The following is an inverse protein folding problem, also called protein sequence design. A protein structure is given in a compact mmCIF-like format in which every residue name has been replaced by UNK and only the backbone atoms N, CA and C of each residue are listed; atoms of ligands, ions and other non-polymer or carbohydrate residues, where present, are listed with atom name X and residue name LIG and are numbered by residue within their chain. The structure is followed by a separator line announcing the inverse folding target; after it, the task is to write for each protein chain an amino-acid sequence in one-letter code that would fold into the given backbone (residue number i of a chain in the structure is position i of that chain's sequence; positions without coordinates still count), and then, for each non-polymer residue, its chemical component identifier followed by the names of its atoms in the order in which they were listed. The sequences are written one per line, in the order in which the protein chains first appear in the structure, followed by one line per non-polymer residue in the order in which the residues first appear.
data_IF_057837962547
#
_entry.id   IF_057837962547
#
_cell.length_a   1.000
_cell.length_b   1.000
_cell.length_c   1.000
_cell.angle_alpha   90.00
_cell.angle_beta   90.00
_cell.angle_gamma   90.00
#
_symmetry.space_group_name_H-M   'P 1'
#
loop_
_entity.id
_entity.type
_entity.pdbx_description
1 polymer ?
#
# COMPACT_ATOMS: atom_id res chain seq x y z
N UNK A 1 39.37 52.44 21.84
CA UNK A 1 38.25 52.92 22.88
C UNK A 1 37.05 52.14 22.80
N UNK A 2 37.26 50.84 23.47
CA UNK A 2 36.19 49.56 23.52
C UNK A 2 35.39 50.31 25.02
N UNK A 3 34.90 51.09 24.93
CA UNK A 3 34.27 50.99 26.45
C UNK A 3 32.92 50.32 26.56
N UNK A 4 33.30 49.08 26.74
CA UNK A 4 32.55 48.10 27.20
C UNK A 4 32.00 48.38 28.38
N UNK A 5 30.69 47.96 28.43
CA UNK A 5 29.69 48.01 29.68
C UNK A 5 30.35 46.54 30.45
N UNK A 6 30.90 47.26 31.60
CA UNK A 6 31.64 46.43 32.92
C UNK A 6 30.55 46.20 33.85
N UNK A 7 30.73 44.45 33.58
CA UNK A 7 29.77 44.05 35.07
C UNK A 7 29.22 44.58 36.37
N UNK A 8 30.10 46.11 36.61
CA UNK A 8 29.56 46.79 37.57
C UNK A 8 28.67 47.92 37.04
N UNK A 9 28.46 48.37 36.02
CA UNK A 9 27.50 48.86 35.42
C UNK A 9 26.35 48.48 34.94
N UNK A 10 25.70 47.49 35.02
CA UNK A 10 24.24 46.75 34.82
C UNK A 10 23.59 46.49 35.59
N UNK A 11 22.42 47.29 35.80
CA UNK A 11 21.29 47.55 36.77
C UNK A 11 20.76 46.04 36.85
N UNK A 12 19.48 46.24 38.50
CA UNK A 12 18.92 44.74 38.74
C UNK A 12 18.07 45.33 37.49
N UNK A 13 17.47 46.09 36.90
CA UNK A 13 16.48 45.75 36.13
C UNK A 13 17.20 45.76 34.77
N UNK A 14 18.24 46.26 34.14
CA UNK A 14 18.96 45.47 33.29
C UNK A 14 18.94 44.00 33.19
N UNK A 15 19.27 43.75 34.36
CA UNK A 15 19.49 41.67 34.44
C UNK A 15 18.06 41.41 34.22
N UNK A 16 17.36 41.60 34.84
CA UNK A 16 15.91 41.41 34.80
C UNK A 16 15.19 41.65 33.62
N UNK A 17 15.34 42.72 32.60
CA UNK A 17 15.13 42.94 31.38
C UNK A 17 15.67 41.94 30.19
N UNK A 18 17.30 41.33 30.76
CA UNK A 18 18.17 40.66 29.86
C UNK A 18 17.41 39.42 29.88
N UNK A 19 17.46 38.74 31.14
CA UNK A 19 16.30 36.98 32.04
C UNK A 19 15.28 36.77 30.67
N UNK A 20 14.10 38.07 31.16
CA UNK A 20 12.71 38.42 30.85
C UNK A 20 13.30 37.59 29.12
N UNK A 21 14.04 38.54 28.63
CA UNK A 21 14.34 38.90 26.87
C UNK A 21 14.88 37.14 26.51
N UNK A 22 15.46 36.68 27.31
CA UNK A 22 16.93 35.36 26.95
C UNK A 22 15.79 34.29 27.67
N UNK A 23 14.81 34.28 28.21
CA UNK A 23 13.71 33.09 28.66
C UNK A 23 12.33 32.90 28.13
N UNK A 24 11.62 34.48 28.20
CA UNK A 24 10.48 34.05 27.50
C UNK A 24 10.29 34.44 26.48
N UNK A 25 10.80 34.92 25.48
CA UNK A 25 11.04 35.16 24.08
C UNK A 25 10.81 33.96 23.21
N UNK A 26 12.40 33.20 24.04
CA UNK A 26 12.48 31.29 23.35
C UNK A 26 11.43 30.80 23.79
N UNK A 27 10.53 30.98 24.87
CA UNK A 27 9.26 29.93 25.40
C UNK A 27 8.38 30.17 24.83
N UNK A 28 7.90 31.73 24.23
CA UNK A 28 6.91 32.04 23.62
C UNK A 28 7.05 31.49 21.97
N UNK A 29 8.33 31.46 21.59
CA UNK A 29 8.21 30.66 20.21
C UNK A 29 8.30 29.38 19.90
N UNK A 30 8.97 28.45 21.27
CA UNK A 30 8.78 27.21 21.22
C UNK A 30 6.70 26.46 21.55
N UNK A 31 6.56 27.44 22.06
CA UNK A 31 4.84 27.21 22.53
C UNK A 31 4.38 27.34 21.20
N UNK A 32 4.37 29.03 20.69
CA UNK A 32 3.71 28.83 18.71
C UNK A 32 4.01 27.85 18.10
N UNK A 33 5.57 27.30 17.99
CA UNK A 33 6.01 26.16 17.17
C UNK A 33 5.50 25.10 17.53
N UNK A 34 4.91 24.75 18.95
CA UNK A 34 4.10 23.78 19.28
C UNK A 34 2.78 23.66 19.22
N UNK A 35 1.95 25.19 18.73
CA UNK A 35 0.59 25.30 18.35
C UNK A 35 0.92 25.02 16.81
N UNK A 36 1.42 25.44 16.35
CA UNK A 36 1.45 25.63 14.98
C UNK A 36 1.89 24.04 14.10
N UNK A 37 2.69 23.45 15.06
CA UNK A 37 2.93 21.67 14.64
C UNK A 37 1.81 21.55 14.91
N UNK A 38 0.90 21.42 16.18
CA UNK A 38 -0.11 20.97 16.49
C UNK A 38 -1.33 20.82 15.40
N UNK A 39 -1.83 22.46 14.77
CA UNK A 39 -2.52 22.50 14.25
C UNK A 39 -2.33 22.07 12.65
N UNK A 40 -1.27 22.08 12.45
CA UNK A 40 -0.46 21.80 11.10
C UNK A 40 -0.30 20.56 10.48
N UNK A 41 -0.33 19.63 11.55
CA UNK A 41 0.49 18.00 11.39
C UNK A 41 -1.47 17.95 11.41
N UNK A 42 -1.65 17.54 10.20
CA UNK A 42 -2.73 17.07 10.08
C UNK A 42 -2.44 14.92 9.26
N UNK A 43 -1.17 14.72 9.53
CA UNK A 43 -1.81 12.92 9.61
C UNK A 43 -2.00 12.36 10.64
N UNK A 44 -3.12 12.46 11.05
CA UNK A 44 -3.83 11.55 11.64
C UNK A 44 -3.94 10.11 11.05
N UNK A 45 -3.79 8.89 11.90
CA UNK A 45 -4.14 7.52 11.03
C UNK A 45 -5.23 7.27 10.73
N UNK A 46 -5.83 7.94 11.00
CA UNK A 46 -7.56 8.00 10.16
C UNK A 46 -7.41 8.94 8.71
N UNK A 47 -7.07 9.77 9.02
CA UNK A 47 -6.76 10.57 7.60
C UNK A 47 -5.92 9.89 6.61
N UNK A 48 -4.92 9.15 6.82
CA UNK A 48 -3.85 8.51 6.30
C UNK A 48 -4.74 7.13 5.74
N UNK A 49 -5.82 6.20 6.18
CA UNK A 49 -6.50 5.55 5.91
C UNK A 49 -7.52 5.88 5.21
N UNK A 50 -7.76 7.48 4.91
CA UNK A 50 -8.91 7.87 4.14
C UNK A 50 -8.53 8.00 2.83
N UNK A 51 -6.91 8.93 2.63
CA UNK A 51 -6.34 8.87 1.56
C UNK A 51 -6.45 7.58 1.03
N UNK A 52 -6.00 6.79 1.61
CA UNK A 52 -5.58 5.51 1.06
C UNK A 52 -6.48 5.08 0.28
N UNK A 53 -8.26 4.76 1.39
CA UNK A 53 -9.12 4.48 0.54
C UNK A 53 -9.47 4.97 -0.51
N UNK A 54 -9.01 6.30 -1.14
CA UNK A 54 -9.56 7.44 -1.67
C UNK A 54 -8.61 6.71 -3.23
N UNK A 55 -7.37 6.26 -2.64
CA UNK A 55 -6.48 6.02 -3.82
C UNK A 55 -6.60 4.81 -4.54
N UNK A 56 -7.14 4.02 -3.50
CA UNK A 56 -7.37 2.53 -4.12
C UNK A 56 -8.45 2.28 -4.41
N UNK A 57 -9.51 3.43 -4.63
CA UNK A 57 -10.41 3.61 -5.11
C UNK A 57 -10.66 4.00 -6.23
N UNK A 58 -9.57 5.21 -6.87
CA UNK A 58 -9.36 5.62 -7.91
C UNK A 58 -8.29 4.88 -8.76
N UNK A 59 -7.72 4.40 -8.01
CA UNK A 59 -6.23 3.66 -9.15
C UNK A 59 -7.17 2.78 -10.19
N UNK A 60 -8.10 1.66 -10.20
CA UNK A 60 -8.70 1.07 -11.37
C UNK A 60 -9.13 2.69 -11.94
N UNK A 61 -9.20 3.59 -12.61
CA UNK A 61 -9.73 4.41 -12.86
C UNK A 61 -8.60 5.16 -14.02
N UNK A 62 -6.92 4.98 -13.21
CA UNK A 62 -6.04 5.45 -13.81
C UNK A 62 -5.13 4.25 -14.54
N UNK A 63 -5.66 3.18 -14.82
CA UNK A 63 -5.18 2.70 -15.49
C UNK A 63 -6.29 2.58 -16.82
N UNK A 64 -7.01 2.56 -16.72
CA UNK A 64 -7.89 2.75 -17.68
C UNK A 64 -7.77 4.17 -18.75
N UNK A 65 -7.52 4.85 -18.08
CA UNK A 65 -6.55 6.02 -18.80
C UNK A 65 -5.57 5.97 -19.64
N UNK A 66 -4.13 5.84 -18.98
CA UNK A 66 -3.06 5.01 -19.41
C UNK A 66 -2.58 4.54 -20.46
N UNK A 67 -3.26 3.21 -20.63
CA UNK A 67 -4.04 2.19 -22.14
C UNK A 67 -4.86 2.96 -22.71
N UNK A 68 -5.41 4.62 -22.75
CA UNK A 68 -6.04 4.72 -23.71
C UNK A 68 -5.02 5.79 -24.47
N UNK A 69 -3.88 5.94 -24.02
CA UNK A 69 -2.86 6.94 -24.76
C UNK A 69 -1.78 6.10 -25.49
N UNK A 70 -1.37 4.60 -25.24
CA UNK A 70 -0.33 3.99 -26.33
C UNK A 70 -1.00 2.96 -26.71
N UNK A 71 -0.75 3.15 -27.95
CA UNK A 71 -0.96 2.39 -29.00
C UNK A 71 -1.41 1.19 -28.61
N UNK A 72 -2.74 0.32 -29.46
CA UNK A 72 -3.05 -1.00 -29.44
C UNK A 72 -2.08 -1.94 -30.41
N UNK A 73 -1.54 -1.86 -29.59
CA UNK A 73 -0.64 -3.41 -29.43
C UNK A 73 -1.77 -4.20 -28.94
N UNK A 74 -2.35 -4.56 -30.37
CA UNK A 74 -3.25 -5.99 -29.70
C UNK A 74 -2.43 -6.73 -29.06
N UNK A 75 -3.70 -7.30 -27.82
CA UNK A 75 -3.01 -8.23 -26.88
C UNK A 75 -3.07 -9.75 -27.45
N UNK A 76 -2.01 -10.32 -28.11
CA UNK A 76 -2.14 -11.51 -28.66
C UNK A 76 -2.26 -12.62 -27.65
N UNK A 77 -3.12 -13.09 -27.31
CA UNK A 77 -3.56 -13.90 -27.14
C UNK A 77 -3.02 -15.13 -26.66
N UNK A 78 -1.59 -14.85 -26.48
CA UNK A 78 -1.05 -16.24 -25.88
C UNK A 78 -1.33 -16.52 -24.74
N UNK A 79 -1.91 -17.10 -24.05
CA UNK A 79 -2.87 -17.62 -23.01
C UNK A 79 -1.96 -17.36 -21.59
N UNK A 80 -2.03 -16.42 -20.85
CA UNK A 80 -1.05 -16.20 -19.83
C UNK A 80 -1.93 -17.23 -18.42
N UNK A 81 -0.99 -17.94 -17.83
CA UNK A 81 -1.26 -18.55 -16.89
C UNK A 81 -0.85 -17.73 -14.99
N UNK A 82 -1.50 -17.54 -14.61
CA UNK A 82 -1.56 -16.92 -13.11
C UNK A 82 -0.94 -17.71 -12.22
N UNK A 83 -0.22 -17.49 -11.49
CA UNK A 83 0.26 -18.53 -10.58
C UNK A 83 -0.29 -18.35 -8.90
N UNK A 84 -0.66 -18.95 -8.09
CA UNK A 84 -0.64 -18.58 -6.27
C UNK A 84 0.10 -17.92 -6.27
N UNK A 85 0.00 -16.63 -5.75
CA UNK A 85 1.08 -16.00 -5.13
C UNK A 85 1.55 -15.80 -3.35
N UNK A 86 0.29 -16.46 -2.70
CA UNK A 86 0.60 -17.67 -1.77
C UNK A 86 0.10 -18.52 -1.58
N UNK A 87 0.52 -19.53 -0.51
CA UNK A 87 -0.26 -20.76 -0.03
C UNK A 87 -1.25 -20.56 1.17
N UNK A 88 -2.71 -21.51 0.31
CA UNK A 88 -4.03 -21.56 1.48
C UNK A 88 -4.70 -21.55 0.59
N UNK A 89 -6.07 -21.19 1.05
CA UNK A 89 -7.70 -21.86 0.67
C UNK A 89 -8.08 -20.77 -0.46
N UNK A 90 -8.26 -21.45 -1.09
CA UNK A 90 -8.83 -20.81 -2.60
C UNK A 90 -10.57 -20.25 -2.61
N UNK A 91 -10.42 -18.93 -2.29
CA UNK A 91 -11.84 -18.33 -1.89
C UNK A 91 -12.32 -17.35 -3.14
N UNK A 92 -13.40 -17.04 -3.30
CA UNK A 92 -14.23 -16.30 -4.56
C UNK A 92 -14.16 -14.87 -4.08
N UNK A 93 -13.90 -13.80 -4.85
CA UNK A 93 -13.30 -12.53 -4.48
C UNK A 93 -14.77 -11.80 -4.10
N UNK A 94 -16.11 -12.63 -4.38
CA UNK A 94 -17.81 -12.12 -4.38
C UNK A 94 -17.52 -12.19 -3.02
N UNK A 95 -16.91 -13.02 -2.03
CA UNK A 95 -17.33 -13.53 -0.93
C UNK A 95 -16.25 -12.47 0.34
N UNK A 96 -15.47 -11.34 -0.38
CA UNK A 96 -14.84 -10.35 0.37
C UNK A 96 -15.84 -9.57 1.23
N UNK A 97 -15.18 -9.44 2.40
CA UNK A 97 -15.82 -8.88 3.35
C UNK A 97 -15.64 -6.90 2.98
N UNK A 98 -14.33 -6.70 1.63
CA UNK A 98 -14.67 -5.08 1.45
C UNK A 98 -15.77 -5.36 -0.09
N UNK A 99 -16.65 -4.39 0.15
CA UNK A 99 -17.48 -4.10 -1.18
C UNK A 99 -17.18 -3.91 -2.69
N UNK A 100 -15.82 -3.29 -2.51
CA UNK A 100 -15.06 -2.59 -3.50
C UNK A 100 -14.70 -4.52 -4.78
N UNK A 101 -14.30 -4.67 -4.03
CA UNK A 101 -13.43 -6.08 -4.36
C UNK A 101 -14.77 -6.92 -4.40
N UNK A 102 -15.85 -7.41 -3.58
CA UNK A 102 -17.05 -8.01 -3.70
C UNK A 102 -18.09 -8.04 -5.04
N UNK A 103 -17.64 -6.59 -5.28
CA UNK A 103 -19.21 -6.08 -6.55
C UNK A 103 -18.02 -6.43 -7.54
N UNK A 104 -16.80 -6.63 -7.72
CA UNK A 104 -15.92 -6.18 -9.10
C UNK A 104 -15.51 -5.01 -9.64
N UNK A 105 -15.90 -4.31 -8.54
CA UNK A 105 -15.51 -2.88 -9.28
C UNK A 105 -13.65 -2.66 -9.21
N UNK A 106 -13.43 -3.19 -8.60
CA UNK A 106 -11.98 -3.43 -9.23
C UNK A 106 -11.22 -4.21 -10.30
N UNK A 107 -12.03 -4.91 -10.79
CA UNK A 107 -11.68 -6.11 -11.41
C UNK A 107 -12.11 -7.43 -11.34
N UNK A 108 -11.87 -8.40 -11.75
CA UNK A 108 -12.06 -9.90 -11.65
C UNK A 108 -10.67 -10.67 -11.20
N UNK A 109 -11.31 -11.44 -10.36
CA UNK A 109 -10.45 -12.12 -9.40
C UNK A 109 -10.65 -13.15 -8.41
N UNK A 110 -9.66 -13.64 -7.31
CA UNK A 110 -9.71 -14.57 -6.35
C UNK A 110 -9.13 -14.47 -5.13
N UNK A 111 -9.28 -14.98 -4.30
CA UNK A 111 -9.13 -14.76 -2.33
C UNK A 111 -8.70 -15.83 -2.09
N UNK A 112 -7.37 -15.79 -1.68
CA UNK A 112 -6.47 -16.67 -0.67
C UNK A 112 -6.58 -17.28 0.65
N UNK A 113 -7.24 -17.43 1.58
CA UNK A 113 -6.77 -17.28 2.85
C UNK A 113 -5.52 -17.98 3.22
N UNK A 114 -4.59 -17.25 3.65
CA UNK A 114 -2.90 -17.42 3.92
C UNK A 114 -2.76 -18.73 4.79
N UNK A 115 -2.33 -19.56 4.54
CA UNK A 115 -1.70 -20.71 5.28
C UNK A 115 0.10 -20.15 5.91
N UNK A 116 0.64 -19.19 5.01
CA UNK A 116 2.04 -18.98 4.79
C UNK A 116 1.92 -17.33 4.85
N UNK A 117 2.98 -16.24 5.24
CA UNK A 117 3.15 -15.00 5.46
C UNK A 117 3.67 -14.85 4.27
N UNK A 118 4.17 -15.21 3.27
CA UNK A 118 5.09 -14.83 2.29
C UNK A 118 4.17 -14.18 1.04
N UNK A 119 4.38 -13.70 0.14
CA UNK A 119 3.66 -13.22 -1.07
C UNK A 119 4.91 -13.13 -1.84
N UNK A 120 4.46 -14.11 -3.04
CA UNK A 120 5.37 -14.19 -4.58
C UNK A 120 4.75 -13.79 -5.71
N UNK A 121 5.36 -13.62 -6.59
CA UNK A 121 5.02 -12.87 -7.48
C UNK A 121 4.49 -13.82 -8.53
N UNK A 122 3.63 -13.57 -9.62
CA UNK A 122 2.90 -14.81 -9.83
C UNK A 122 3.13 -15.05 -11.64
N UNK A 123 3.79 -13.94 -12.02
CA UNK A 123 4.43 -13.93 -13.27
C UNK A 123 5.47 -13.13 -13.72
N UNK A 124 6.08 -13.42 -14.57
CA UNK A 124 7.44 -12.21 -14.86
C UNK A 124 6.78 -10.65 -15.47
N UNK A 125 7.46 -9.64 -14.69
CA UNK A 125 6.47 -8.46 -14.87
C UNK A 125 7.36 -7.19 -14.24
N UNK A 126 6.81 -6.32 -14.20
CA UNK A 126 7.27 -5.36 -13.60
C UNK A 126 6.71 -4.61 -11.69
N UNK A 127 6.90 -4.29 -11.09
CA UNK A 127 5.71 -3.44 -9.74
C UNK A 127 5.89 -1.71 -10.36
N UNK A 128 4.35 -1.84 -10.61
CA UNK A 128 4.28 -0.57 -11.18
C UNK A 128 3.79 0.40 -10.01
N UNK A 129 3.64 -0.08 -8.90
CA UNK A 129 3.13 0.20 -7.57
C UNK A 129 3.59 -0.27 -6.54
N UNK A 130 4.22 0.32 -5.18
CA UNK A 130 4.48 -0.10 -4.00
C UNK A 130 3.92 0.53 -3.10
N UNK A 131 3.22 0.43 -2.10
CA UNK A 131 2.48 1.48 -1.36
C UNK A 131 3.45 1.68 -0.09
N UNK A 132 3.24 2.44 0.44
CA UNK A 132 3.88 3.12 2.03
C UNK A 132 3.47 2.29 3.08
N UNK A 133 2.38 1.56 3.10
CA UNK A 133 1.69 0.69 4.25
C UNK A 133 2.17 -0.65 3.69
N UNK A 134 2.43 -0.94 2.62
CA UNK A 134 3.14 -2.24 2.20
C UNK A 134 1.92 -3.61 2.47
N UNK A 135 0.93 -3.43 2.70
CA UNK A 135 -0.35 -3.39 2.51
C UNK A 135 -0.57 -4.42 1.48
N UNK A 136 -0.50 -3.72 -0.21
CA UNK A 136 -0.69 -4.50 -1.25
C UNK A 136 0.98 -3.89 -2.26
N UNK A 137 0.58 -4.49 -3.04
CA UNK A 137 1.50 -4.11 -4.83
C UNK A 137 0.69 -4.26 -5.85
N UNK A 138 1.16 -3.22 -6.53
CA UNK A 138 0.60 -3.51 -8.32
C UNK A 138 1.60 -3.82 -8.95
N UNK A 139 1.39 -4.97 -9.92
CA UNK A 139 2.18 -5.55 -10.94
C UNK A 139 1.98 -5.44 -12.56
N UNK A 140 2.67 -5.37 -13.29
CA UNK A 140 2.18 -5.31 -14.72
C UNK A 140 3.23 -6.01 -15.46
N UNK A 141 2.37 -7.10 -16.02
CA UNK A 141 2.89 -8.28 -16.44
C UNK A 141 3.96 -7.68 -18.26
N UNK A 142 4.44 -8.10 -18.95
CA UNK A 142 5.35 -7.65 -19.96
C UNK A 142 3.80 -7.71 -21.25
N UNK A 143 2.91 -8.80 -20.67
CA UNK A 143 1.65 -8.54 -21.96
C UNK A 143 0.63 -7.16 -21.78
N UNK A 144 1.15 -6.50 -20.67
CA UNK A 144 -0.10 -5.43 -20.16
C UNK A 144 -1.52 -6.02 -19.26
N UNK A 145 -0.80 -7.48 -18.55
CA UNK A 145 -1.83 -7.71 -17.69
C UNK A 145 -1.22 -6.89 -16.35
N UNK A 146 -2.53 -6.38 -15.85
CA UNK A 146 -2.70 -5.33 -14.58
C UNK A 146 -3.20 -5.91 -13.42
N UNK A 147 -2.13 -6.53 -12.17
CA UNK A 147 -2.40 -7.16 -11.28
C UNK A 147 -2.37 -5.99 -9.68
N UNK A 148 -3.42 -6.51 -9.39
CA UNK A 148 -3.60 -5.93 -7.76
C UNK A 148 -3.22 -7.16 -6.70
N UNK A 149 -2.17 -7.33 -5.96
CA UNK A 149 -2.32 -8.38 -4.59
C UNK A 149 -2.48 -7.09 -3.27
N UNK A 150 -3.99 -7.49 -2.65
CA UNK A 150 -3.97 -6.78 -1.27
C UNK A 150 -3.89 -7.48 -0.43
N UNK A 151 -3.06 -7.11 0.15
CA UNK A 151 -2.91 -8.73 1.57
C UNK A 151 -4.54 -7.92 2.97
N UNK A 152 -5.13 -8.36 3.43
CA UNK A 152 -6.17 -8.58 3.86
C UNK A 152 -6.86 -7.48 3.64
N UNK A 153 -7.94 -7.04 4.69
CA UNK A 153 -8.99 -6.03 4.35
C UNK A 153 -8.76 -4.87 5.48
N UNK A 154 -8.42 -3.85 5.26
CA UNK A 154 -8.73 -2.74 6.18
C UNK A 154 -7.09 -2.56 6.78
N UNK A 155 -6.08 -3.14 6.47
CA UNK A 155 -4.49 -3.51 6.84
C UNK A 155 -3.90 -2.97 6.30
N UNK A 156 -4.06 -1.31 5.67
CA UNK A 156 -3.68 0.06 5.41
C UNK A 156 -3.35 0.71 7.22
N UNK A 157 -4.87 0.61 7.94
CA UNK A 157 -4.31 0.87 9.41
C UNK A 157 -3.51 0.31 10.20
N UNK A 158 -3.06 -0.17 9.76
CA UNK A 158 -1.48 -1.09 10.41
C UNK A 158 -0.52 -0.22 10.01
N UNK A 159 -0.46 0.27 9.11
CA UNK A 159 0.87 1.54 8.90
C UNK A 159 1.53 1.04 8.52
N UNK A 160 2.28 -0.21 8.23
CA UNK A 160 3.07 -0.98 7.74
C UNK A 160 3.61 -1.97 8.74
N UNK A 161 3.09 -2.20 9.97
CA UNK A 161 3.02 -2.89 11.15
C UNK A 161 2.74 -4.08 11.11
N UNK A 162 3.67 -4.96 11.25
CA UNK A 162 3.90 -6.25 10.36
C UNK A 162 4.11 -6.73 8.77
N UNK A 163 4.39 -5.86 8.38
CA UNK A 163 4.74 -6.18 7.00
C UNK A 163 6.40 -5.04 6.39
N UNK A 164 6.80 -7.00 5.86
CA UNK A 164 7.87 -6.29 5.31
C UNK A 164 8.68 -6.33 3.40
N UNK A 165 8.18 -5.33 2.78
CA UNK A 165 8.59 -5.65 1.85
C UNK A 165 10.19 -5.42 0.75
N UNK A 166 10.50 -6.43 -0.38
CA UNK A 166 11.44 -6.55 -0.53
C UNK A 166 11.76 -6.11 -1.78
N UNK A 167 10.56 -5.37 -2.72
CA UNK A 167 10.76 -4.57 -3.95
C UNK A 167 10.66 -3.53 -3.47
N UNK A 168 11.35 -2.57 -4.94
CA UNK A 168 10.34 -1.37 -5.16
C UNK A 168 9.81 -0.87 -6.47
N UNK A 169 9.18 0.33 -6.49
CA UNK A 169 8.73 0.74 -7.91
C UNK A 169 9.74 0.85 -8.98
N UNK A 170 9.32 0.17 -9.71
CA UNK A 170 9.61 0.25 -11.49
C UNK A 170 10.89 -0.62 -11.24
N UNK A 171 10.67 -2.05 -10.26
CA UNK A 171 11.51 -2.90 -10.40
C UNK A 171 10.98 -4.13 -11.14
N UNK A 172 12.14 -4.97 -11.67
CA UNK A 172 11.50 -6.18 -12.53
C UNK A 172 11.00 -7.30 -11.92
N UNK A 173 10.63 -8.20 -11.84
CA UNK A 173 10.13 -9.19 -11.38
C UNK A 173 10.35 -10.26 -12.23
N UNK A 174 10.53 -11.54 -10.95
CA UNK A 174 10.62 -12.98 -11.54
C UNK A 174 9.56 -13.81 -11.41
N UNK A 175 8.63 -14.36 -11.65
CA UNK A 175 7.39 -15.40 -10.74
C UNK A 175 8.00 -16.47 -10.15
N UNK A 176 7.72 -16.24 -8.93
CA UNK A 176 8.30 -16.93 -7.92
C UNK A 176 9.18 -16.06 -7.44
N UNK A 177 9.35 -15.22 -7.08
CA UNK A 177 9.86 -14.03 -6.54
C UNK A 177 9.45 -13.69 -5.33
N UNK A 178 9.80 -13.78 -4.21
CA UNK A 178 9.13 -12.91 -2.82
C UNK A 178 9.06 -11.56 -3.00
N UNK A 179 8.28 -10.94 -2.84
CA UNK A 179 7.36 -9.52 -2.95
C UNK A 179 7.50 -8.67 -1.66
N UNK A 180 6.50 -9.37 -0.97
CA UNK A 180 6.23 -8.81 0.11
C UNK A 180 5.90 -10.19 1.18
N UNK A 181 6.55 -10.36 2.47
CA UNK A 181 6.48 -11.10 3.63
C UNK A 181 5.32 -10.22 5.30
N UNK A 182 4.23 -10.59 5.28
CA UNK A 182 3.68 -10.47 6.47
C UNK A 182 3.53 -11.57 7.51
N UNK A 183 3.03 -10.70 9.00
CA UNK A 183 2.90 -11.66 10.27
C UNK A 183 0.91 -11.61 9.95
N UNK A 184 0.80 -12.96 9.64
CA UNK A 184 -1.07 -12.76 9.82
C UNK A 184 -1.52 -12.76 11.60
N UNK A 185 -0.89 -12.92 12.63
CA UNK A 185 -1.33 -12.92 13.72
C UNK A 185 -1.22 -11.25 14.00
N UNK A 186 -0.45 -10.66 13.67
CA UNK A 186 -0.63 -9.04 13.89
C UNK A 186 -2.18 -8.61 13.13
N UNK A 187 -1.84 -8.91 11.74
CA UNK A 187 -3.56 -8.73 11.23
C UNK A 187 -4.98 -9.22 12.24
N UNK A 188 -5.01 -10.27 12.39
CA UNK A 188 -6.09 -11.02 13.34
C UNK A 188 -5.96 -10.60 15.01
N UNK A 189 -4.83 -9.84 15.45
CA UNK A 189 -4.89 -9.38 16.72
C UNK A 189 -6.05 -8.15 16.51
N UNK A 190 -5.59 -7.03 15.74
CA UNK A 190 -6.63 -6.07 15.31
C UNK A 190 -7.51 -6.49 14.58
N UNK A 191 -8.00 -7.84 14.65
CA UNK A 191 -9.57 -8.20 14.13
C UNK A 191 -9.75 -7.96 12.85
N UNK A 192 -8.86 -7.31 12.05
CA UNK A 192 -8.91 -7.96 9.97
C UNK A 192 -9.13 -8.79 9.78
N UNK A 193 -9.57 -8.66 8.46
CA UNK A 193 -9.49 -9.88 8.00
C UNK A 193 -8.00 -10.04 7.11
N UNK A 194 -7.70 -10.81 7.41
CA UNK A 194 -6.16 -11.72 6.76
C UNK A 194 -6.02 -12.12 5.28
N UNK A 195 -7.09 -12.23 4.68
CA UNK A 195 -7.11 -13.57 3.24
C UNK A 195 -6.55 -12.24 2.02
N UNK A 196 -6.15 -12.59 1.41
CA UNK A 196 -4.96 -11.97 0.28
C UNK A 196 -6.43 -12.07 -0.74
N UNK A 197 -6.10 -10.94 -1.29
CA UNK A 197 -7.21 -10.44 -2.71
C UNK A 197 -6.33 -10.21 -3.62
N UNK A 198 -6.65 -11.31 -4.57
CA UNK A 198 -6.31 -10.87 -5.87
C UNK A 198 -6.70 -10.26 -7.09
N UNK A 199 -6.38 -9.10 -7.85
CA UNK A 199 -7.46 -8.91 -8.79
C UNK A 199 -7.18 -8.03 -9.83
N UNK A 200 -7.07 -8.49 -11.00
CA UNK A 200 -7.04 -7.89 -12.73
C UNK A 200 -7.52 -7.16 -12.23
N UNK A 201 -7.07 -5.79 -13.09
CA UNK A 201 -7.59 -4.26 -12.77
C UNK A 201 -7.86 -4.01 -14.03
N UNK A 202 -7.33 -4.92 -15.05
CA UNK A 202 -7.67 -4.02 -16.76
C UNK A 202 -8.59 -5.76 -16.82
N UNK A 203 -9.52 -5.89 -16.24
CA UNK A 203 -9.77 -6.88 -16.61
C UNK A 203 -11.11 -7.12 -17.67
N UNK A 204 -11.25 -5.93 -18.33
CA UNK A 204 -12.47 -5.88 -19.29
C UNK A 204 -11.26 -5.68 -20.69
N UNK A 205 -10.49 -5.74 -20.97
CA UNK A 205 -9.37 -5.86 -21.74
C UNK A 205 -8.73 -7.59 -22.27
N UNK A 206 -9.43 -8.46 -21.61
CA UNK A 206 -9.92 -9.86 -21.65
C UNK A 206 -10.32 -10.46 -21.97
N UNK A 207 -10.56 -11.11 -23.08
CA UNK A 207 -12.41 -11.79 -23.00
C UNK A 207 -12.50 -13.30 -21.90
N UNK A 208 -11.29 -14.14 -21.81
CA UNK A 208 -11.77 -14.91 -20.37
C UNK A 208 -10.88 -14.78 -19.42
N UNK A 209 -11.10 -14.73 -18.31
CA UNK A 209 -10.89 -14.59 -17.30
C UNK A 209 -11.61 -16.13 -16.09
N UNK A 210 -11.01 -17.00 -16.07
CA UNK A 210 -10.84 -18.26 -15.84
C UNK A 210 -10.01 -18.83 -14.59
N UNK A 211 -10.62 -18.70 -13.32
CA UNK A 211 -9.90 -19.85 -12.26
C UNK A 211 -10.08 -21.05 -12.23
N UNK A 212 -8.95 -21.71 -12.67
CA UNK A 212 -8.90 -23.35 -13.39
C UNK A 212 -9.08 -24.20 -12.07
N UNK A 213 -8.36 -23.13 -10.19
CA UNK A 213 -9.30 -24.31 -9.47
C UNK A 213 -10.84 -24.14 -8.84
N UNK A 214 -10.71 -25.38 -7.96
CA UNK A 214 -12.10 -25.82 -7.45
C UNK A 214 -11.62 -24.54 -6.03
N UNK A 215 -12.76 -23.80 -5.86
CA UNK A 215 -13.37 -23.11 -5.01
C UNK A 215 -12.93 -24.08 -3.00
N UNK A 216 -12.56 -23.70 -2.06
CA UNK A 216 -12.63 -24.32 -1.17
C UNK A 216 -11.09 -24.98 -1.38
N UNK A 217 -10.34 -25.46 -2.50
CA UNK A 217 -9.33 -25.93 -2.47
C UNK A 217 -7.56 -25.52 -1.81
N UNK A 218 -7.21 -26.46 -1.09
CA UNK A 218 -6.13 -25.29 -0.81
C UNK A 218 -4.58 -25.47 -1.82
N UNK A 219 -4.14 -24.37 -2.05
CA UNK A 219 -3.40 -24.40 -3.21
C UNK A 219 -1.69 -24.04 -2.69
N UNK A 220 -0.77 -24.35 -3.26
CA UNK A 220 0.94 -23.81 -2.76
C UNK A 220 1.27 -22.50 -3.91
N UNK A 221 2.10 -22.14 -3.05
CA UNK A 221 2.57 -20.69 -3.47
C UNK A 221 3.70 -21.36 -4.92
N UNK A 222 3.13 -20.62 -6.26
CA UNK A 222 2.95 -20.74 -7.28
C UNK A 222 2.29 -22.16 -8.04
N UNK A 223 1.24 -22.54 -8.01
CA UNK A 223 0.36 -23.13 -8.40
C UNK A 223 -0.33 -22.51 -9.29
N UNK A 224 -1.22 -22.67 -10.63
CA UNK A 224 -1.49 -22.29 -11.64
C UNK A 224 -2.98 -22.12 -11.28
N UNK A 225 -3.43 -21.51 -11.39
CA UNK A 225 -4.90 -20.43 -10.44
C UNK A 225 -5.67 -20.20 -11.79
N UNK A 226 -5.09 -19.36 -12.56
CA UNK A 226 -5.98 -18.79 -13.65
C UNK A 226 -5.55 -18.34 -14.68
N UNK A 227 -6.23 -18.64 -15.65
CA UNK A 227 -6.06 -18.66 -16.97
C UNK A 227 -6.93 -17.51 -18.17
N UNK A 228 -6.13 -16.95 -18.52
CA UNK A 228 -6.26 -15.13 -19.30
C UNK A 228 -6.34 -15.54 -20.53
N UNK A 229 -7.06 -15.40 -21.18
CA UNK A 229 -7.35 -15.49 -22.42
C UNK A 229 -8.19 -13.46 -23.34
#
# INVERSE_FOLDING_TARGET
MTTGATAASITAADQVKFKIAMLLLPAIFLILSMLIFGKKVILTDQKHAEIVAELEATWGKRFENEDSKTESAAVQGSGLVLTAPVAGELLQLKDSSDPNFASGKMGKGFMIKPNDGRIYAPFDGEVVAAFATRHAIGLKSKDGLTLLIHIGVDTAKLNGTGFVQYVVQGQKIKRGQELIEFWDPTIKQHGLDDRVLVTVMNSKDYQKLAVIEQVGKTVEAGDPIMEIE
#
